data_IF_333918956614
#
_entry.id   IF_333918956614
#
_cell.length_a   1.000
_cell.length_b   1.000
_cell.length_c   1.000
_cell.angle_alpha   90.00
_cell.angle_beta   90.00
_cell.angle_gamma   90.00
#
_symmetry.space_group_name_H-M   'P 1'
#
loop_
_entity.id
_entity.type
_entity.pdbx_description
1 polymer ?
#
# COMPACT_ATOMS: atom_id res chain seq x y z
N UNK A 1 -5.88 23.55 -3.30
CA UNK A 1 -5.53 23.07 -1.72
C UNK A 1 -5.26 21.41 -1.72
N UNK A 2 -3.88 21.02 -1.44
CA UNK A 2 -3.44 19.56 -0.86
C UNK A 2 -4.83 19.32 -0.18
N UNK A 3 -4.96 17.86 -0.45
CA UNK A 3 -5.77 16.64 0.47
C UNK A 3 -4.92 16.66 1.54
N UNK A 4 -5.78 16.25 2.83
CA UNK A 4 -5.35 15.68 3.88
C UNK A 4 -4.58 14.42 3.37
N UNK A 5 -3.52 13.98 3.89
CA UNK A 5 -2.65 12.45 4.02
C UNK A 5 -3.12 11.47 4.17
N UNK A 6 -2.95 10.89 3.53
CA UNK A 6 -4.39 9.16 3.77
C UNK A 6 -3.05 8.44 4.46
N UNK A 7 -3.10 8.50 5.89
CA UNK A 7 -2.82 7.46 6.61
C UNK A 7 -3.17 6.47 6.24
N UNK A 8 -4.38 5.81 5.65
CA UNK A 8 -5.00 4.75 6.04
C UNK A 8 -3.82 3.55 4.65
N UNK A 9 -4.11 4.81 3.20
CA UNK A 9 -3.15 4.34 2.22
C UNK A 9 -1.82 4.24 2.12
N UNK A 10 -1.28 5.07 3.41
CA UNK A 10 0.27 4.76 3.47
C UNK A 10 0.39 3.53 4.81
N UNK A 11 -1.11 3.35 5.59
CA UNK A 11 -0.48 2.23 6.56
C UNK A 11 -0.86 0.52 5.78
N UNK A 12 -1.60 0.72 4.81
CA UNK A 12 -1.32 -0.57 3.63
C UNK A 12 -0.27 -0.62 2.72
N UNK A 13 0.18 0.50 2.53
CA UNK A 13 1.90 0.19 1.81
C UNK A 13 2.56 -0.25 2.36
N UNK A 14 2.77 0.58 3.76
CA UNK A 14 3.98 -0.24 4.69
C UNK A 14 3.58 -1.59 5.28
N UNK A 15 2.41 -2.04 5.26
CA UNK A 15 1.86 -3.40 5.35
C UNK A 15 2.13 -3.95 4.28
N UNK A 16 1.81 -3.89 2.96
CA UNK A 16 2.57 -4.47 1.64
C UNK A 16 3.97 -4.65 2.07
N UNK A 17 5.03 -3.93 2.07
CA UNK A 17 6.75 -4.01 2.43
C UNK A 17 6.97 -4.50 3.46
N UNK A 18 5.80 -5.10 4.56
CA UNK A 18 6.21 -5.62 5.87
C UNK A 18 5.95 -7.06 5.45
N UNK A 19 5.02 -7.53 4.77
CA UNK A 19 4.45 -8.91 3.82
C UNK A 19 5.22 -9.35 2.92
N UNK A 20 6.06 -8.24 2.48
CA UNK A 20 6.83 -8.97 1.07
C UNK A 20 8.57 -9.29 1.53
N UNK A 21 8.77 -8.42 3.30
CA UNK A 21 9.79 -8.67 3.58
C UNK A 21 9.77 -10.11 4.36
N UNK A 22 8.69 -10.76 4.83
CA UNK A 22 8.69 -11.83 5.76
C UNK A 22 7.98 -11.41 7.24
N UNK A 23 7.89 -10.24 7.18
CA UNK A 23 8.11 -9.51 8.56
C UNK A 23 7.04 -9.44 9.49
N UNK A 24 7.21 -9.39 10.78
CA UNK A 24 5.72 -9.03 12.19
C UNK A 24 5.98 -7.80 12.03
N UNK A 25 5.24 -7.03 13.08
CA UNK A 25 4.93 -5.81 13.63
C UNK A 25 6.18 -5.40 14.86
N UNK A 26 6.30 -6.94 15.38
CA UNK A 26 7.50 -6.83 16.21
C UNK A 26 8.87 -6.25 15.66
N UNK A 27 9.25 -7.21 14.76
CA UNK A 27 10.39 -6.83 14.03
C UNK A 27 10.18 -5.80 13.42
N UNK A 28 9.08 -5.08 12.47
CA UNK A 28 8.83 -4.09 12.13
C UNK A 28 9.29 -2.46 13.11
N UNK A 29 8.93 -2.66 14.23
CA UNK A 29 9.50 -1.79 15.73
C UNK A 29 10.82 -1.81 15.61
N UNK A 30 10.86 -2.75 15.74
CA UNK A 30 12.70 -3.25 16.12
C UNK A 30 13.65 -2.52 15.31
N UNK A 31 13.36 -2.30 13.89
CA UNK A 31 14.22 -2.41 12.59
C UNK A 31 13.55 -0.93 12.32
N UNK A 32 12.68 -0.04 12.98
CA UNK A 32 12.62 1.37 12.93
C UNK A 32 12.73 2.23 14.35
N UNK A 33 12.49 1.72 15.00
CA UNK A 33 12.44 2.26 16.90
C UNK A 33 11.09 2.18 17.23
N UNK A 34 10.10 2.25 16.47
CA UNK A 34 8.88 2.64 16.45
C UNK A 34 8.10 1.77 17.29
N UNK A 35 7.25 2.29 18.33
CA UNK A 35 6.72 1.00 19.17
C UNK A 35 5.80 0.67 18.43
N UNK A 36 5.33 -0.85 18.93
CA UNK A 36 4.45 -1.56 18.67
C UNK A 36 3.17 -1.11 18.97
N UNK A 37 2.73 -0.12 19.89
CA UNK A 37 1.22 0.23 20.34
C UNK A 37 1.19 1.15 19.35
N UNK A 38 2.19 1.76 18.28
CA UNK A 38 2.10 3.39 17.71
C UNK A 38 1.57 2.29 16.15
N UNK A 39 2.39 1.59 15.76
CA UNK A 39 2.11 0.39 14.82
C UNK A 39 0.36 -0.04 15.11
N UNK A 40 0.37 -0.61 16.02
CA UNK A 40 -1.30 -1.52 16.27
C UNK A 40 -2.40 0.02 16.15
N UNK A 41 -2.09 0.94 16.66
CA UNK A 41 -2.78 1.94 16.48
C UNK A 41 -3.07 2.87 14.77
N UNK A 42 -1.93 2.50 14.20
CA UNK A 42 -1.44 2.91 12.76
C UNK A 42 -2.90 1.95 12.16
N UNK A 43 -3.00 0.49 12.43
CA UNK A 43 -4.06 -0.18 11.76
C UNK A 43 -4.91 -0.02 12.02
N UNK A 44 -5.72 0.93 13.31
CA UNK A 44 -6.89 1.18 13.56
C UNK A 44 -7.28 2.87 12.97
N UNK A 45 -6.52 3.47 12.33
CA UNK A 45 -6.47 4.15 11.12
C UNK A 45 -6.12 5.51 12.31
N UNK A 46 -5.18 5.26 13.23
CA UNK A 46 -4.80 6.62 14.33
C UNK A 46 -3.59 6.50 13.78
N UNK A 47 -3.34 8.48 13.22
CA UNK A 47 -1.75 9.30 12.72
C UNK A 47 -0.59 8.91 14.01
N UNK A 48 -0.04 8.43 13.05
CA UNK A 48 1.70 8.33 13.80
C UNK A 48 1.80 10.51 13.72
N UNK A 49 2.96 10.21 14.79
CA UNK A 49 3.63 11.48 14.74
C UNK A 49 4.69 11.29 13.80
N UNK A 50 5.49 12.89 13.08
CA UNK A 50 6.26 12.95 12.54
C UNK A 50 7.10 12.14 11.84
N UNK A 51 7.84 12.01 13.22
CA UNK A 51 9.40 11.65 13.36
C UNK A 51 8.93 9.84 13.25
N UNK A 52 8.03 9.07 14.02
CA UNK A 52 7.80 7.74 13.54
C UNK A 52 6.82 7.73 11.93
N UNK A 53 5.96 8.77 11.25
CA UNK A 53 6.46 8.44 9.95
C UNK A 53 7.30 8.84 9.18
N UNK A 54 8.46 9.36 9.17
CA UNK A 54 9.84 9.68 8.41
C UNK A 54 10.44 8.00 8.66
N UNK A 55 10.92 7.51 10.07
CA UNK A 55 11.13 6.90 10.29
C UNK A 55 10.77 5.21 9.07
N UNK A 56 9.60 4.95 9.48
CA UNK A 56 8.80 4.14 9.00
C UNK A 56 8.62 4.45 7.05
N UNK A 57 8.50 5.68 6.69
CA UNK A 57 8.99 5.94 5.15
C UNK A 57 10.01 5.66 4.80
N UNK A 58 11.11 5.89 5.14
CA UNK A 58 12.83 5.72 5.34
C UNK A 58 12.94 4.08 5.30
N UNK A 59 12.22 3.53 6.40
CA UNK A 59 12.20 1.88 5.95
C UNK A 59 11.98 1.26 4.83
N UNK A 60 10.41 1.81 4.68
CA UNK A 60 9.79 0.97 3.84
C UNK A 60 10.32 1.75 2.25
N UNK A 61 10.79 2.30 2.08
CA UNK A 61 11.29 3.30 0.85
C UNK A 61 9.96 3.71 0.20
N UNK A 62 8.99 4.26 1.28
CA UNK A 62 7.83 5.12 0.56
C UNK A 62 8.03 6.72 0.73
N UNK A 63 7.76 7.43 -0.65
CA UNK A 63 7.45 9.07 -0.41
C UNK A 63 6.37 8.98 -0.01
N UNK A 64 6.62 9.87 1.83
CA UNK A 64 5.17 10.71 2.24
C UNK A 64 3.98 11.37 0.69
N UNK A 65 5.19 12.07 0.20
CA UNK A 65 4.17 12.70 -0.80
C UNK A 65 3.23 12.10 -1.49
N UNK A 66 3.44 10.67 -2.19
CA UNK A 66 2.60 10.09 -2.52
C UNK A 66 0.90 9.83 -2.29
N UNK A 67 1.21 10.27 -0.53
CA UNK A 67 -0.07 10.03 -0.13
C UNK A 67 -1.19 11.05 0.51
N UNK A 68 -0.53 12.36 -0.08
CA UNK A 68 -1.26 13.35 0.01
C UNK A 68 -2.16 14.18 -1.26
N UNK A 69 -3.50 13.63 -1.22
CA UNK A 69 -4.45 13.95 -2.29
C UNK A 69 -4.09 14.90 -3.68
N UNK A 70 -4.17 15.03 -4.55
CA UNK A 70 -3.89 15.87 -5.61
C UNK A 70 -2.68 16.03 -5.95
N UNK A 71 -1.52 15.96 -5.08
CA UNK A 71 0.19 15.92 -5.52
C UNK A 71 0.41 15.73 -6.69
N UNK A 72 0.05 14.47 -7.28
CA UNK A 72 0.19 13.90 -8.03
C UNK A 72 -1.40 13.63 -9.32
N UNK A 73 -1.91 14.43 -9.96
CA UNK A 73 -3.10 14.12 -11.03
C UNK A 73 -2.51 13.79 -12.48
N UNK A 74 -1.97 11.99 -11.77
CA UNK A 74 -1.82 10.92 -12.71
C UNK A 74 -3.77 10.63 -13.56
N UNK A 75 -3.91 11.20 -14.95
CA UNK A 75 -5.08 11.05 -15.10
C UNK A 75 -5.29 9.53 -15.80
N UNK A 76 -4.94 8.29 -14.82
CA UNK A 76 -4.79 7.35 -15.56
C UNK A 76 -5.38 6.23 -15.16
N UNK A 77 -6.57 6.73 -15.18
CA UNK A 77 -7.79 5.12 -14.53
C UNK A 77 -7.58 3.98 -15.72
N UNK A 78 -7.28 4.45 -17.36
CA UNK A 78 -6.93 3.78 -17.78
C UNK A 78 -5.69 2.46 -17.57
N UNK A 79 -4.86 2.72 -16.84
CA UNK A 79 -3.31 2.04 -16.90
C UNK A 79 -3.66 1.04 -15.44
N UNK A 80 -4.33 1.50 -14.39
CA UNK A 80 -4.73 0.56 -13.31
C UNK A 80 -4.47 -0.96 -13.09
N UNK A 81 -5.57 -0.78 -13.84
CA UNK A 81 -6.02 -2.73 -14.41
C UNK A 81 -4.62 -3.46 -14.73
N UNK A 82 -4.35 -2.39 -16.08
CA UNK A 82 -2.95 -3.14 -16.81
C UNK A 82 -1.60 -2.81 -16.07
N UNK A 83 -1.00 -2.04 -15.51
CA UNK A 83 -0.45 -2.21 -13.99
C UNK A 83 -0.68 -3.29 -13.27
N UNK A 84 -1.77 -3.47 -12.27
CA UNK A 84 -1.69 -4.54 -11.35
C UNK A 84 -1.72 -5.93 -11.91
N UNK A 85 -2.17 -6.14 -13.42
CA UNK A 85 -1.54 -7.57 -14.42
C UNK A 85 -0.53 -7.63 -14.25
N UNK A 86 0.23 -6.76 -15.08
CA UNK A 86 1.91 -6.26 -15.40
C UNK A 86 2.62 -7.14 -13.90
N UNK A 87 2.55 -6.02 -12.70
CA UNK A 87 3.09 -6.60 -11.59
C UNK A 87 3.02 -8.06 -11.42
N UNK A 88 1.17 -8.65 -11.02
CA UNK A 88 1.20 -9.79 -10.73
C UNK A 88 2.28 -11.22 -11.46
N UNK A 89 1.84 -11.08 -13.09
CA UNK A 89 2.73 -10.99 -13.73
C UNK A 89 4.18 -11.42 -13.87
N UNK A 90 4.95 -10.33 -13.15
CA UNK A 90 6.53 -10.31 -12.87
C UNK A 90 6.92 -10.94 -11.29
N UNK A 91 5.66 -11.27 -10.34
CA UNK A 91 5.85 -11.79 -9.30
C UNK A 91 6.62 -13.42 -9.16
N UNK A 92 7.65 -13.49 -9.43
CA UNK A 92 8.28 -14.92 -8.99
C UNK A 92 7.94 -15.76 -7.88
N UNK A 93 7.09 -15.26 -7.12
CA UNK A 93 6.92 -16.21 -6.07
C UNK A 93 5.27 -16.42 -6.27
N UNK A 94 4.62 -16.35 -7.47
CA UNK A 94 3.38 -16.19 -7.90
C UNK A 94 3.61 -17.66 -8.95
N UNK A 95 2.86 -18.50 -8.76
CA UNK A 95 2.49 -19.40 -10.05
C UNK A 95 1.42 -18.87 -11.16
N UNK A 96 1.56 -19.66 -12.77
CA UNK A 96 1.07 -19.27 -13.29
C UNK A 96 -1.09 -19.34 -13.17
N UNK A 97 -1.10 -20.59 -12.32
CA UNK A 97 -2.24 -20.79 -11.85
C UNK A 97 -3.08 -19.94 -10.63
N UNK A 98 -1.77 -19.17 -10.09
CA UNK A 98 -2.36 -18.46 -8.49
C UNK A 98 -2.43 -17.58 -9.04
N UNK A 99 -1.55 -17.01 -10.13
CA UNK A 99 -1.57 -15.28 -11.52
C UNK A 99 -3.15 -15.30 -11.72
N UNK A 100 -3.83 -16.33 -12.65
CA UNK A 100 -4.89 -16.29 -13.04
C UNK A 100 -5.91 -16.13 -12.32
N UNK A 101 -5.97 -16.67 -10.98
CA UNK A 101 -7.02 -16.83 -9.96
C UNK A 101 -7.01 -15.89 -9.55
N UNK A 102 -6.28 -14.65 -9.28
CA UNK A 102 -5.98 -13.59 -8.76
C UNK A 102 -6.85 -12.56 -9.74
N UNK A 103 -6.44 -12.49 -10.81
CA UNK A 103 -6.89 -11.63 -12.04
C UNK A 103 -8.57 -11.69 -12.38
N UNK A 104 -8.83 -13.29 -12.29
CA UNK A 104 -9.96 -13.19 -12.01
C UNK A 104 -10.81 -12.76 -11.43
N UNK A 105 -10.47 -12.50 -9.76
CA UNK A 105 -10.98 -12.10 -9.02
C UNK A 105 -11.30 -10.46 -8.93
N UNK A 106 -9.78 -9.94 -9.50
CA UNK A 106 -9.70 -8.82 -9.18
C UNK A 106 -10.70 -8.04 -10.54
N UNK A 107 -10.98 -8.99 -11.60
CA UNK A 107 -11.28 -8.33 -13.30
C UNK A 107 -12.89 -8.42 -12.41
N UNK A 108 -13.32 -9.47 -11.94
CA UNK A 108 -14.49 -9.38 -11.71
C UNK A 108 -15.02 -8.32 -10.37
N UNK A 109 -14.25 -8.13 -9.57
CA UNK A 109 -14.54 -6.49 -8.59
C UNK A 109 -14.53 -5.89 -8.67
N UNK A 110 -13.58 -5.29 -10.09
CA UNK A 110 -13.11 -4.23 -10.44
C UNK A 110 -14.56 -3.65 -11.15
N UNK A 111 -14.86 -4.87 -12.06
CA UNK A 111 -16.15 -4.27 -12.84
C UNK A 111 -17.18 -4.20 -12.29
N UNK A 112 -17.32 -4.91 -11.00
CA UNK A 112 -18.87 -4.99 -10.37
C UNK A 112 -19.01 -3.34 -9.32
N UNK A 113 -17.49 -3.22 -9.24
CA UNK A 113 -17.20 -1.75 -8.16
C UNK A 113 -16.92 -0.40 -8.71
N UNK A 114 -16.68 -0.70 -10.07
CA UNK A 114 -16.56 0.91 -10.68
C UNK A 114 -17.62 1.50 -11.02
N UNK A 115 -17.82 2.37 -10.48
CA UNK A 115 -18.89 3.47 -10.68
C UNK A 115 -19.17 3.63 -12.58
N UNK A 116 -19.92 3.08 -12.69
CA UNK A 116 -20.93 3.50 -14.43
C UNK A 116 -20.34 4.99 -14.22
N UNK A 117 -19.72 5.33 -15.70
CA UNK A 117 -19.82 7.12 -16.04
C UNK A 117 -21.18 7.36 -16.25
#
# INVERSE_FOLDING_TARGET
>A
MLGDFDFTGYYRALDGVRIGRGMNWKQVSEATNVGQSTLARMGKGKRPDADALAALSAWAGLNPADFVPNATQSNDRQDTLAEIYSCLRRDPNLSAEATAAIDEIIKATYERLRRKA
#
